data_IF_790528803908
#
_entry.id   IF_790528803908
#
_cell.length_a   1.000
_cell.length_b   1.000
_cell.length_c   1.000
_cell.angle_alpha   90.00
_cell.angle_beta   90.00
_cell.angle_gamma   90.00
#
_symmetry.space_group_name_H-M   'P 1'
#
loop_
_entity.id
_entity.type
_entity.pdbx_description
1 polymer ?
#
# COMPACT_ATOMS: atom_id res chain seq x y z
N UNK A 1 -10.60 -11.78 10.38
CA UNK A 1 -9.10 -11.08 10.53
C UNK A 1 -8.12 -11.77 9.40
N UNK A 2 -7.97 -11.66 8.55
CA UNK A 2 -6.70 -12.28 7.84
C UNK A 2 -5.13 -11.43 8.66
N UNK A 3 -4.64 -12.84 9.04
CA UNK A 3 -3.09 -12.06 9.73
C UNK A 3 -2.67 -11.10 8.01
N UNK A 4 -2.44 -10.16 8.14
CA UNK A 4 -1.36 -9.38 7.41
C UNK A 4 -0.67 -9.99 7.14
N UNK A 5 0.53 -11.23 6.73
CA UNK A 5 1.79 -11.58 6.20
C UNK A 5 2.20 -10.37 6.62
N UNK A 6 3.30 -10.31 6.95
CA UNK A 6 4.45 -8.84 6.73
C UNK A 6 5.10 -9.07 5.56
N UNK A 7 4.66 -8.30 4.54
CA UNK A 7 5.30 -9.49 3.22
C UNK A 7 6.39 -8.13 3.10
N UNK A 8 6.98 -8.07 2.96
CA UNK A 8 8.68 -6.84 3.13
C UNK A 8 9.01 -6.88 1.70
N UNK A 9 9.45 -5.84 1.12
CA UNK A 9 9.76 -5.30 -0.25
C UNK A 9 10.99 -6.39 -1.04
N UNK A 10 11.36 -6.99 -0.18
CA UNK A 10 12.29 -8.31 -0.86
C UNK A 10 11.49 -9.44 -1.36
N UNK A 11 10.22 -9.88 -0.80
CA UNK A 11 8.64 -10.57 -1.28
C UNK A 11 8.65 -10.06 -2.63
N UNK A 12 8.26 -8.58 -2.39
CA UNK A 12 8.04 -8.08 -3.97
C UNK A 12 8.59 -8.54 -4.99
N UNK A 13 10.15 -7.95 -4.62
CA UNK A 13 11.21 -7.84 -5.72
C UNK A 13 11.21 -9.44 -6.45
N UNK A 14 11.12 -10.16 -5.25
CA UNK A 14 11.71 -11.91 -5.97
C UNK A 14 10.12 -12.26 -6.51
N UNK A 15 8.64 -11.96 -6.26
CA UNK A 15 7.90 -12.44 -7.14
C UNK A 15 7.65 -11.68 -8.42
N UNK A 16 8.28 -9.99 -8.19
CA UNK A 16 8.36 -9.71 -9.83
C UNK A 16 9.87 -10.10 -10.60
N UNK A 17 10.71 -10.40 -10.07
CA UNK A 17 11.80 -10.76 -10.96
C UNK A 17 11.61 -12.62 -11.48
N UNK A 18 11.28 -13.21 -10.32
CA UNK A 18 11.37 -15.10 -10.77
C UNK A 18 10.24 -15.16 -11.42
N UNK A 19 8.65 -14.62 -11.42
CA UNK A 19 7.30 -14.82 -11.41
C UNK A 19 6.78 -14.39 -12.84
N UNK A 20 6.60 -12.99 -12.66
CA UNK A 20 6.53 -11.90 -13.69
C UNK A 20 7.75 -11.22 -14.76
N UNK A 21 8.91 -11.62 -14.35
CA UNK A 21 9.82 -11.45 -15.67
C UNK A 21 10.10 -9.97 -15.69
N UNK A 22 9.77 -9.18 -14.70
CA UNK A 22 10.22 -7.66 -14.35
C UNK A 22 11.72 -7.78 -14.18
N UNK A 23 12.36 -6.76 -14.09
CA UNK A 23 13.63 -5.93 -13.81
C UNK A 23 13.06 -5.33 -12.13
N UNK A 24 14.48 -5.54 -11.37
CA UNK A 24 14.23 -4.78 -9.95
C UNK A 24 13.94 -3.49 -9.49
N UNK A 25 14.22 -2.35 -11.25
CA UNK A 25 13.41 -1.19 -11.54
C UNK A 25 12.20 -1.46 -11.98
N UNK A 26 11.69 -1.95 -12.82
CA UNK A 26 10.10 -2.21 -12.77
C UNK A 26 9.23 -2.52 -11.30
N UNK A 27 9.65 -3.12 -10.85
CA UNK A 27 8.91 -3.52 -9.70
C UNK A 27 8.94 -1.97 -8.35
N UNK A 28 10.24 -1.74 -8.16
CA UNK A 28 10.40 -0.55 -7.66
C UNK A 28 9.56 0.75 -7.91
N UNK A 29 9.19 1.29 -9.04
CA UNK A 29 8.73 1.78 -9.97
C UNK A 29 6.99 1.63 -9.67
N UNK A 30 6.57 0.01 -9.53
CA UNK A 30 5.21 0.26 -9.30
C UNK A 30 4.91 0.10 -8.19
N UNK A 31 5.75 -0.15 -6.89
CA UNK A 31 5.97 -0.36 -5.63
C UNK A 31 5.91 1.44 -5.53
N UNK A 32 6.26 2.14 -5.87
CA UNK A 32 6.49 3.47 -5.35
C UNK A 32 5.11 3.77 -6.10
N UNK A 33 4.44 3.98 -7.09
CA UNK A 33 3.52 4.37 -7.62
C UNK A 33 2.15 3.70 -7.02
N UNK A 34 1.82 2.98 -6.30
CA UNK A 34 0.94 2.69 -5.40
C UNK A 34 1.36 3.06 -4.09
N UNK A 35 2.54 3.59 -3.68
CA UNK A 35 2.71 4.24 -2.26
C UNK A 35 2.37 5.10 -2.36
N UNK A 36 2.91 5.81 -3.46
CA UNK A 36 2.18 7.52 -3.73
C UNK A 36 0.60 7.74 -3.72
N UNK A 37 -0.29 6.80 -4.14
CA UNK A 37 -1.45 6.79 -3.81
C UNK A 37 -2.14 6.50 -2.36
N UNK A 38 -1.23 5.63 -2.02
CA UNK A 38 -2.11 4.50 -0.78
C UNK A 38 -1.78 5.39 0.47
N UNK A 39 -0.69 6.71 0.36
CA UNK A 39 -0.48 7.43 1.62
C UNK A 39 -2.34 8.61 1.50
N UNK A 40 -2.30 8.77 0.31
CA UNK A 40 -3.85 9.75 0.39
C UNK A 40 -5.05 9.11 0.64
N UNK A 41 -5.00 7.68 0.72
CA UNK A 41 -6.16 7.00 0.95
C UNK A 41 -7.37 8.04 1.39
N UNK A 42 -6.91 8.19 2.85
CA UNK A 42 -7.82 8.90 3.77
C UNK A 42 -8.26 10.56 2.67
N UNK A 43 -7.39 11.38 2.44
CA UNK A 43 -7.66 12.45 1.72
C UNK A 43 -8.69 12.49 0.74
N UNK A 44 -8.69 11.35 -0.03
CA UNK A 44 -9.40 10.93 -1.24
C UNK A 44 -10.84 10.09 -0.73
N UNK A 45 -10.49 9.59 -0.01
CA UNK A 45 -11.73 9.27 0.47
C UNK A 45 -12.76 10.30 1.33
N UNK A 46 -11.57 11.06 2.10
CA UNK A 46 -13.10 12.06 2.72
C UNK A 46 -13.88 13.32 1.91
N UNK A 47 -12.36 13.24 0.79
CA UNK A 47 -13.30 14.55 -0.64
C UNK A 47 -14.14 13.50 -1.47
N UNK A 48 -14.00 12.48 -1.92
CA UNK A 48 -15.06 11.67 -2.60
C UNK A 48 -16.11 11.24 -2.25
N UNK A 49 -16.39 11.13 -0.46
CA UNK A 49 -17.36 10.67 0.12
C UNK A 49 -17.51 10.97 1.33
N UNK A 50 -17.85 12.61 1.05
CA UNK A 50 -18.01 13.53 2.47
C UNK A 50 -19.00 13.05 3.26
N UNK A 51 -18.65 12.78 4.92
CA UNK A 51 -19.90 11.72 5.86
C UNK A 51 -20.41 10.93 5.62
N UNK A 52 -19.87 9.79 4.67
CA UNK A 52 -19.98 8.28 4.75
C UNK A 52 -19.01 7.51 5.25
N UNK A 53 -17.82 8.28 5.46
CA UNK A 53 -17.02 7.08 6.36
C UNK A 53 -16.77 7.93 7.34
N UNK A 54 -17.00 6.97 8.78
CA UNK A 54 -16.30 7.48 9.78
C UNK A 54 -15.20 8.03 10.31
N UNK A 55 -14.95 9.10 10.50
CA UNK A 55 -12.92 9.26 10.43
C UNK A 55 -12.28 8.69 11.39
N UNK A 56 -12.93 7.63 12.59
CA UNK A 56 -12.08 6.59 13.22
C UNK A 56 -12.07 5.61 12.00
N UNK A 57 -12.54 5.48 11.23
CA UNK A 57 -12.50 4.01 10.18
C UNK A 57 -11.53 4.69 9.30
N UNK A 58 -11.50 5.88 8.52
CA UNK A 58 -10.38 6.32 7.72
C UNK A 58 -9.31 6.26 8.42
N UNK A 59 -9.20 6.66 9.80
CA UNK A 59 -7.77 6.78 10.64
C UNK A 59 -7.53 5.11 10.86
N UNK A 60 -8.44 4.27 10.80
CA UNK A 60 -7.76 2.63 10.98
C UNK A 60 -7.35 1.98 9.70
N UNK A 61 -8.34 2.20 8.86
CA UNK A 61 -7.36 1.53 7.30
C UNK A 61 -5.99 2.67 7.45
N UNK A 62 -6.30 3.78 7.23
CA UNK A 62 -4.91 4.49 6.70
C UNK A 62 -3.32 4.37 7.79
N UNK A 63 -4.03 4.10 8.85
CA UNK A 63 -3.01 3.87 9.45
C UNK A 63 -2.62 2.18 9.17
N UNK A 64 -3.09 1.41 8.94
CA UNK A 64 -2.76 -0.07 8.35
C UNK A 64 -1.79 0.03 7.12
N UNK A 65 -2.55 1.17 6.22
CA UNK A 65 -1.59 1.38 4.57
C UNK A 65 -0.47 1.80 5.12
N UNK A 66 0.09 2.51 5.98
CA UNK A 66 1.01 2.87 6.41
C UNK A 66 2.08 1.80 7.19
N UNK A 67 1.23 1.04 7.80
CA UNK A 67 2.27 0.39 8.47
C UNK A 67 2.70 -0.95 7.14
N UNK A 68 1.42 -0.67 6.46
CA UNK A 68 2.27 -1.78 5.12
C UNK A 68 3.16 -0.98 4.38
N UNK A 69 3.32 -0.07 3.99
CA UNK A 69 4.15 0.91 3.54
C UNK A 69 5.60 0.77 4.12
N UNK A 70 5.25 0.91 5.62
CA UNK A 70 6.62 0.66 5.96
C UNK A 70 7.17 -0.75 6.10
N UNK A 71 6.52 -1.70 5.66
CA UNK A 71 7.34 -2.91 5.17
C UNK A 71 8.10 -3.14 4.22
N UNK A 72 7.58 -1.80 2.95
CA UNK A 72 7.91 -1.55 1.75
C UNK A 72 9.43 -0.38 1.72
N UNK A 73 9.63 -0.19 2.51
CA UNK A 73 11.21 0.76 2.72
C UNK A 73 12.37 -0.50 3.13
#
# INVERSE_FOLDING_TARGET
MGEALNIPRQALVKLGTQEAELCVQEVDEIIGSICKVAIRFSNIAHDLLPGQIQAETLQLIQNRIEYNIHLLH
#
